data_IF_284978891571
#
_entry.id   IF_284978891571
#
_cell.length_a   1.000
_cell.length_b   1.000
_cell.length_c   1.000
_cell.angle_alpha   90.00
_cell.angle_beta   90.00
_cell.angle_gamma   90.00
#
_symmetry.space_group_name_H-M   'P 1'
#
loop_
_entity.id
_entity.type
_entity.pdbx_description
1 polymer ?
#
# COMPACT_ATOMS: atom_id res chain seq x y z
N UNK A 1 -2.80 -20.66 0.78
CA UNK A 1 -2.64 -20.05 -0.59
C UNK A 1 -4.05 -19.34 -1.04
N UNK A 2 -4.49 -18.38 -0.95
CA UNK A 2 -5.49 -17.16 -1.42
C UNK A 2 -6.00 -16.86 -2.63
N UNK A 3 -6.90 -16.21 -2.78
CA UNK A 3 -7.39 -14.80 -3.84
C UNK A 3 -7.37 -13.76 -3.48
N UNK A 4 -6.68 -12.87 -3.44
CA UNK A 4 -6.60 -11.09 -3.30
C UNK A 4 -7.29 -10.42 -4.42
N UNK A 5 -8.14 -9.64 -4.20
CA UNK A 5 -9.25 -8.66 -4.51
C UNK A 5 -8.73 -6.99 -4.30
N UNK A 6 -8.29 -6.24 -5.26
CA UNK A 6 -8.44 -4.82 -4.97
C UNK A 6 -9.05 -3.99 -5.78
N UNK A 7 -9.78 -3.59 -4.59
CA UNK A 7 -11.21 -2.39 -6.11
C UNK A 7 -10.74 -0.96 -5.82
N UNK A 8 -11.93 -0.51 -7.11
CA UNK A 8 -11.39 0.90 -7.49
C UNK A 8 -10.80 2.16 -6.08
N UNK A 9 -11.77 1.98 -5.03
CA UNK A 9 -11.12 2.79 -4.02
C UNK A 9 -10.47 1.43 -3.15
N UNK A 10 -9.18 2.43 -3.25
CA UNK A 10 -7.81 1.31 -2.31
C UNK A 10 -8.16 2.53 -0.69
N UNK A 11 -9.20 1.95 0.21
CA UNK A 11 -9.06 2.46 1.17
C UNK A 11 -7.56 2.00 2.19
N UNK A 12 -7.23 3.07 3.37
CA UNK A 12 -6.25 2.66 3.99
C UNK A 12 -7.01 3.10 5.59
N UNK A 13 -6.46 1.88 6.28
CA UNK A 13 -7.05 1.60 7.87
C UNK A 13 -6.13 3.44 8.78
N UNK A 14 -7.23 3.53 9.68
CA UNK A 14 -5.78 4.22 10.52
C UNK A 14 -4.72 3.71 10.86
N UNK A 15 -3.65 4.39 11.27
CA UNK A 15 -2.92 3.86 11.31
C UNK A 15 -1.19 4.46 10.33
N UNK A 16 -0.14 3.75 10.50
CA UNK A 16 0.98 4.22 9.86
C UNK A 16 0.78 4.12 8.71
N UNK A 17 1.51 4.08 7.42
CA UNK A 17 1.73 3.49 5.96
C UNK A 17 2.09 1.87 5.89
N UNK A 18 3.47 2.32 6.98
CA UNK A 18 3.62 0.29 7.15
C UNK A 18 2.62 -0.24 7.80
N UNK A 19 1.67 -0.03 8.69
CA UNK A 19 0.71 -1.15 9.55
C UNK A 19 -0.10 -1.65 8.36
N UNK A 20 -0.73 -0.20 7.49
CA UNK A 20 -1.27 -0.46 6.18
C UNK A 20 -1.14 -1.54 5.41
N UNK A 21 0.17 -1.55 4.98
CA UNK A 21 0.84 -2.75 4.01
C UNK A 21 0.96 -4.25 5.21
N UNK A 22 1.16 -4.33 5.80
CA UNK A 22 1.42 -5.34 6.80
C UNK A 22 -0.18 -5.95 7.23
N UNK A 23 -0.91 -5.50 7.09
CA UNK A 23 -2.47 -5.82 6.97
C UNK A 23 -2.61 -7.08 6.09
N UNK A 24 -1.45 -7.39 5.02
CA UNK A 24 -1.70 -8.50 3.84
C UNK A 24 -0.70 -9.52 4.84
N UNK A 25 0.22 -9.25 5.31
CA UNK A 25 0.81 -10.41 6.32
C UNK A 25 1.15 -9.76 8.09
N UNK A 26 0.43 -9.69 8.66
CA UNK A 26 0.68 -9.29 9.60
C UNK A 26 2.19 -9.08 10.50
N UNK A 27 2.75 -10.35 10.13
CA UNK A 27 4.17 -10.88 11.21
C UNK A 27 5.13 -10.40 10.18
N UNK A 28 5.05 -9.42 9.10
CA UNK A 28 5.93 -8.95 8.16
C UNK A 28 6.94 -8.25 8.79
N UNK A 29 8.26 -7.96 8.39
CA UNK A 29 9.36 -7.61 8.79
C UNK A 29 8.96 -5.99 8.03
N UNK A 30 9.74 -5.65 8.69
CA UNK A 30 10.19 -3.83 7.84
C UNK A 30 10.87 -4.06 6.90
N UNK A 31 11.53 -5.04 6.33
CA UNK A 31 12.46 -5.37 5.31
C UNK A 31 11.56 -5.62 4.31
N UNK A 32 10.54 -6.91 4.46
CA UNK A 32 9.57 -7.30 3.81
C UNK A 32 8.33 -6.44 3.00
N UNK A 33 7.97 -5.66 4.14
CA UNK A 33 6.95 -4.05 3.78
C UNK A 33 7.89 -3.15 2.79
N UNK A 34 8.75 -3.15 3.07
CA UNK A 34 9.57 -2.33 2.12
C UNK A 34 9.74 -2.50 0.64
N UNK A 35 10.15 -4.25 1.01
CA UNK A 35 10.71 -4.61 -0.45
C UNK A 35 8.98 -4.53 -0.91
N UNK A 36 8.06 -5.42 -0.28
CA UNK A 36 6.53 -5.38 -1.25
C UNK A 36 6.23 -3.46 -1.88
N UNK A 37 6.18 -2.49 -1.44
CA UNK A 37 6.34 -1.24 -1.86
C UNK A 37 7.31 -0.80 -2.78
N UNK A 38 8.78 -1.26 -2.77
CA UNK A 38 9.47 -1.19 -3.94
C UNK A 38 8.90 -1.99 -5.37
N UNK A 39 8.64 -2.80 -5.28
CA UNK A 39 8.17 -4.07 -6.12
C UNK A 39 6.74 -3.46 -7.19
N UNK A 40 6.65 -2.71 -6.35
CA UNK A 40 5.10 -1.90 -6.86
C UNK A 40 5.63 -0.69 -7.21
N UNK A 41 6.59 -0.15 -7.04
CA UNK A 41 6.73 1.67 -7.18
C UNK A 41 6.25 2.69 -5.87
N UNK A 42 5.69 1.99 -4.98
CA UNK A 42 5.67 3.09 -3.70
C UNK A 42 6.88 3.64 -2.91
N UNK A 43 7.68 2.66 -3.23
CA UNK A 43 8.78 3.13 -2.02
C UNK A 43 9.31 4.47 -1.42
N UNK A 44 9.54 5.32 -2.71
CA UNK A 44 9.60 6.65 -3.10
C UNK A 44 8.33 8.24 -3.07
N UNK A 45 7.39 7.20 -2.96
CA UNK A 45 7.01 8.62 -2.70
C UNK A 45 6.71 8.12 -0.95
N UNK A 46 6.46 7.16 -0.41
CA UNK A 46 6.45 6.77 0.94
C UNK A 46 7.76 7.18 1.68
N UNK A 47 8.77 7.39 1.39
CA UNK A 47 10.18 7.68 1.29
C UNK A 47 9.96 9.21 1.45
N UNK A 48 9.29 10.06 1.00
CA UNK A 48 9.04 11.12 0.97
C UNK A 48 8.26 11.97 1.81
N UNK A 49 7.40 10.60 2.16
CA UNK A 49 6.60 11.61 3.52
C UNK A 49 7.47 12.07 4.35
N UNK A 50 7.00 12.57 5.44
CA UNK A 50 7.43 13.25 6.87
C UNK A 50 7.92 12.55 7.77
N UNK A 51 7.42 11.45 7.79
CA UNK A 51 7.82 10.07 8.81
C UNK A 51 7.82 9.34 8.08
N UNK A 52 8.25 8.98 6.31
CA UNK A 52 7.96 7.74 5.78
C UNK A 52 7.40 6.93 6.20
N UNK A 53 7.45 5.27 6.46
CA UNK A 53 6.69 4.63 6.83
C UNK A 53 5.93 4.37 7.68
N UNK A 54 6.64 5.27 8.77
CA UNK A 54 5.79 5.69 10.10
C UNK A 54 4.63 6.75 9.80
N UNK A 55 4.66 7.12 8.65
CA UNK A 55 3.31 8.57 8.32
C UNK A 55 2.33 7.95 8.83
N UNK A 56 1.48 8.30 9.74
CA UNK A 56 0.02 8.21 10.21
C UNK A 56 -0.65 8.83 8.84
N UNK A 57 -1.45 7.99 8.49
CA UNK A 57 -2.14 7.72 7.04
C UNK A 57 -3.48 9.03 7.25
N UNK A 58 -4.05 9.55 8.86
CA UNK A 58 -4.91 10.29 9.09
C UNK A 58 -4.39 11.83 9.46
N UNK A 59 -3.47 11.82 9.54
CA UNK A 59 -2.30 13.35 10.09
C UNK A 59 -2.75 14.24 9.02
N UNK A 60 -3.40 15.41 9.60
CA UNK A 60 -3.18 16.79 8.57
C UNK A 60 -2.20 17.22 7.81
N UNK A 61 -1.12 16.64 7.88
CA UNK A 61 0.35 16.60 7.31
C UNK A 61 0.43 15.39 6.28
N UNK A 62 -0.09 14.52 6.29
CA UNK A 62 0.50 13.19 4.69
C UNK A 62 -0.99 12.98 3.92
N UNK A 63 -1.04 13.97 3.38
CA UNK A 63 -1.77 14.12 2.27
C UNK A 63 -1.80 13.12 1.27
N UNK A 64 -1.70 11.64 1.25
CA UNK A 64 -2.05 10.25 0.25
C UNK A 64 -3.22 10.79 -0.81
N UNK A 65 -2.34 10.88 -1.90
CA UNK A 65 -3.21 11.27 -2.96
C UNK A 65 -4.23 9.57 -3.43
N UNK A 66 -5.04 9.94 -4.30
CA UNK A 66 -5.89 8.66 -4.51
C UNK A 66 -5.04 7.48 -5.22
N UNK A 67 -4.01 7.90 -6.04
CA UNK A 67 -3.04 7.17 -6.58
C UNK A 67 -2.09 6.35 -5.65
N UNK A 68 -1.49 7.10 -4.95
CA UNK A 68 -0.37 6.48 -3.88
C UNK A 68 -1.32 6.07 -2.42
N UNK A 69 -2.72 6.02 -2.67
CA UNK A 69 -3.46 5.12 -1.57
C UNK A 69 -3.59 3.71 -2.16
N UNK A 70 -3.63 3.48 -3.52
CA UNK A 70 -3.79 2.23 -4.68
C UNK A 70 -2.64 2.28 -4.49
N UNK A 71 -1.42 2.78 -4.41
CA UNK A 71 -0.05 1.76 -4.39
C UNK A 71 -0.05 0.99 -2.87
N UNK A 72 0.00 1.90 -1.89
CA UNK A 72 -0.21 1.18 -0.51
C UNK A 72 -0.84 0.12 -0.45
N UNK A 73 -2.10 -0.14 -1.09
CA UNK A 73 -3.39 -1.25 -1.50
C UNK A 73 -2.43 -2.24 -2.27
N UNK A 74 -2.02 -2.18 -3.01
CA UNK A 74 -1.37 -2.97 -3.93
C UNK A 74 0.01 -3.72 -3.24
N UNK A 75 0.92 -2.86 -2.71
CA UNK A 75 2.02 -3.18 -2.00
C UNK A 75 1.37 -4.55 -0.89
N UNK A 76 0.56 -3.91 -0.29
CA UNK A 76 -0.45 -5.04 0.96
C UNK A 76 -1.08 -6.40 0.31
N UNK A 77 -1.57 -6.12 -1.37
CA UNK A 77 -1.79 -6.93 -1.58
C UNK A 77 -0.64 -8.12 -2.30
N UNK A 78 0.24 -7.31 -2.97
CA UNK A 78 1.52 -8.26 -2.93
C UNK A 78 2.14 -8.93 -1.82
N UNK A 79 2.43 -8.24 -0.72
CA UNK A 79 2.60 -8.73 0.90
C UNK A 79 2.01 -10.13 1.27
N UNK A 80 0.83 -10.09 0.74
CA UNK A 80 0.09 -11.19 1.32
C UNK A 80 0.27 -12.56 0.42
N UNK A 81 1.04 -11.94 -0.54
CA UNK A 81 1.77 -13.48 -1.65
C UNK A 81 0.63 -14.17 -2.28
N UNK A 82 -0.74 -14.09 -2.75
CA UNK A 82 -1.56 -14.42 -3.27
C UNK A 82 -1.57 -15.60 -4.45
N UNK A 83 -2.11 -16.66 -4.69
CA UNK A 83 -2.22 -17.54 -5.50
C UNK A 83 -2.58 -16.55 -6.98
N UNK A 84 -3.55 -15.86 -6.07
CA UNK A 84 -4.13 -15.44 -7.91
C UNK A 84 -4.31 -13.79 -6.98
N UNK A 85 -4.16 -12.67 -7.83
CA UNK A 85 -4.42 -11.59 -7.51
C UNK A 85 -5.69 -10.75 -8.44
N UNK A 86 -6.52 -10.06 -8.25
CA UNK A 86 -7.45 -9.55 -9.14
C UNK A 86 -7.53 -8.31 -8.85
N UNK A 87 -7.65 -7.60 -9.86
CA UNK A 87 -7.74 -5.84 -10.07
C UNK A 87 -8.87 -5.43 -10.54
N UNK A 88 -9.86 -4.83 -9.98
CA UNK A 88 -11.01 -4.22 -10.56
C UNK A 88 -10.51 -3.01 -10.89
N UNK A 89 -10.51 -2.58 -12.16
CA UNK A 89 -10.14 -1.27 -12.47
C UNK A 89 -8.83 -0.19 -11.92
N UNK A 90 -8.25 -1.04 -11.82
CA UNK A 90 -7.07 -0.46 -10.86
C UNK A 90 -6.05 0.91 -12.02
N UNK A 91 -6.42 1.21 -13.70
CA UNK A 91 -5.68 2.06 -14.10
C UNK A 91 -6.44 3.29 -14.36
N UNK A 92 -7.53 3.87 -13.68
CA UNK A 92 -8.57 4.95 -13.66
C UNK A 92 -7.94 5.84 -13.03
N UNK A 93 -7.15 5.99 -12.16
CA UNK A 93 -6.36 7.20 -11.10
C UNK A 93 -4.63 6.89 -11.06
N UNK A 94 -4.18 5.87 -12.37
CA UNK A 94 -2.81 6.72 -12.57
C UNK A 94 -2.85 7.35 -14.06
N UNK A 95 -2.60 8.66 -13.63
CA UNK A 95 -2.55 9.18 -14.77
C UNK A 95 -0.89 9.23 -14.74
N UNK A 96 -0.28 8.87 -16.54
CA UNK A 96 1.05 8.26 -16.69
C UNK A 96 1.36 9.60 -17.14
#
# INVERSE_FOLDING_TARGET
RGVVMVTQEAFLFSGTVAENIAIGRPDATREEIEHAAKAIGAHDFIAALPDGYDTDVRKRGGRISAGQRQLVAFARALLANPSVLILDEATSSLDI
#
